data_IF_080442103972
#
_entry.id   IF_080442103972
#
_cell.length_a   1.000
_cell.length_b   1.000
_cell.length_c   1.000
_cell.angle_alpha   90.00
_cell.angle_beta   90.00
_cell.angle_gamma   90.00
#
_symmetry.space_group_name_H-M   'P 1'
#
loop_
_entity.id
_entity.type
_entity.pdbx_description
1 polymer ?
#
# COMPACT_ATOMS: atom_id res chain seq x y z
N UNK A 1 10.43 2.55 -26.93
CA UNK A 1 10.97 1.47 -25.55
C UNK A 1 9.69 1.27 -24.41
N UNK A 2 9.40 0.17 -24.74
CA UNK A 2 8.35 0.20 -23.46
C UNK A 2 9.01 -0.47 -22.28
N UNK A 3 8.42 0.62 -21.03
CA UNK A 3 9.28 0.22 -19.41
C UNK A 3 8.90 -0.80 -18.70
N UNK A 4 9.24 -2.02 -19.04
CA UNK A 4 9.02 -3.18 -18.34
C UNK A 4 8.52 -2.91 -16.73
N UNK A 5 7.59 -3.63 -16.52
CA UNK A 5 6.92 -3.61 -14.93
C UNK A 5 7.14 -4.43 -14.33
N UNK A 6 7.42 -4.99 -12.91
CA UNK A 6 7.70 -6.17 -12.32
C UNK A 6 6.81 -6.08 -10.99
N UNK A 7 5.48 -6.85 -11.40
CA UNK A 7 4.52 -7.08 -9.80
C UNK A 7 5.31 -8.29 -9.25
N UNK A 8 5.13 -8.26 -7.68
CA UNK A 8 5.07 -9.09 -7.25
C UNK A 8 4.26 -9.09 -5.88
N UNK A 9 3.50 -10.31 -5.75
CA UNK A 9 2.31 -10.50 -4.58
C UNK A 9 3.06 -10.73 -2.97
N UNK A 10 2.58 -9.77 -2.17
CA UNK A 10 3.01 -9.72 -0.77
C UNK A 10 1.77 -10.13 -0.05
N UNK A 11 2.12 -10.29 1.15
CA UNK A 11 1.25 -9.91 2.27
C UNK A 11 1.68 -8.99 3.29
N UNK A 12 0.61 -8.18 3.65
CA UNK A 12 0.78 -7.60 4.99
C UNK A 12 0.16 -7.91 6.46
N UNK A 13 0.24 -7.47 7.36
CA UNK A 13 0.13 -8.19 8.61
C UNK A 13 -1.11 -6.77 9.17
N UNK A 14 -0.55 -5.72 8.49
CA UNK A 14 -1.75 -4.30 8.80
C UNK A 14 -1.91 -3.56 7.20
N UNK A 15 -3.21 -3.08 6.97
CA UNK A 15 -3.43 -2.47 6.01
C UNK A 15 -4.19 -1.55 6.36
N UNK A 16 -4.68 -1.11 7.31
CA UNK A 16 -4.97 0.21 8.11
C UNK A 16 -4.27 1.20 8.66
N UNK A 17 -3.85 2.10 8.24
CA UNK A 17 -2.80 2.68 9.30
C UNK A 17 -3.15 4.18 9.76
N UNK A 18 -2.72 4.33 11.21
CA UNK A 18 -3.59 5.44 11.80
C UNK A 18 -2.28 6.80 10.93
N UNK A 19 -3.08 7.85 10.75
CA UNK A 19 -2.23 9.00 9.92
C UNK A 19 -2.22 10.50 11.05
N UNK A 20 -0.96 10.53 11.57
CA UNK A 20 -0.77 11.30 13.01
C UNK A 20 -0.29 12.87 12.87
N UNK A 21 -0.36 12.98 11.21
CA UNK A 21 -0.01 14.18 10.32
C UNK A 21 -1.08 15.22 10.89
N UNK A 22 -0.98 16.30 11.82
CA UNK A 22 -2.35 17.72 11.55
C UNK A 22 -2.84 18.04 10.48
N UNK A 23 -1.90 18.06 9.36
CA UNK A 23 -2.09 18.69 8.05
C UNK A 23 -2.81 17.93 7.38
N UNK A 24 -2.98 16.75 7.44
CA UNK A 24 -3.97 15.72 6.82
C UNK A 24 -5.31 15.45 7.02
N UNK A 25 -6.27 16.06 6.11
CA UNK A 25 -7.62 15.84 6.16
C UNK A 25 -7.97 14.58 6.15
N UNK A 26 -7.73 13.72 7.17
CA UNK A 26 -8.33 12.19 7.30
C UNK A 26 -7.47 11.41 8.40
N UNK A 27 -7.54 10.60 9.14
CA UNK A 27 -6.79 9.83 10.42
C UNK A 27 -6.67 8.96 10.38
N UNK A 28 -6.60 7.81 9.17
CA UNK A 28 -6.34 7.10 8.80
C UNK A 28 -6.48 6.69 6.86
N UNK A 29 -5.09 5.82 6.23
CA UNK A 29 -4.99 5.49 4.92
C UNK A 29 -5.14 4.28 5.20
N UNK A 30 -5.08 3.55 3.83
CA UNK A 30 -4.92 2.15 3.06
C UNK A 30 -4.48 2.61 1.93
N UNK A 31 -3.42 1.37 1.20
CA UNK A 31 -2.83 1.29 0.61
C UNK A 31 -2.37 0.06 -0.24
N UNK A 32 -2.87 -0.61 -0.61
CA UNK A 32 -3.41 -2.20 -0.99
C UNK A 32 -2.03 -2.27 -1.63
N UNK A 33 -1.32 -1.42 -2.51
CA UNK A 33 0.11 -1.28 -3.50
C UNK A 33 0.83 -0.48 -2.72
N UNK A 34 2.31 -1.05 -3.18
CA UNK A 34 3.47 0.38 -3.19
C UNK A 34 4.02 0.28 -4.72
N UNK A 35 4.36 1.01 -4.54
CA UNK A 35 5.23 1.51 -5.65
C UNK A 35 4.29 1.92 -6.61
N UNK A 36 4.95 3.19 -7.48
CA UNK A 36 3.73 4.12 -8.58
C UNK A 36 4.90 4.12 -10.19
N UNK A 37 4.12 3.89 -10.95
CA UNK A 37 4.56 3.75 -12.50
C UNK A 37 4.60 5.60 -13.00
N UNK A 38 3.96 6.57 -12.30
CA UNK A 38 4.12 8.08 -12.53
C UNK A 38 5.77 8.26 -12.52
N UNK A 39 6.28 7.92 -11.45
CA UNK A 39 7.90 8.15 -11.40
C UNK A 39 7.81 9.00 -10.96
N UNK A 40 7.42 10.02 -10.37
CA UNK A 40 8.17 11.56 -9.74
C UNK A 40 8.86 11.13 -8.65
N UNK A 41 10.22 12.34 -9.42
CA UNK A 41 11.28 12.46 -8.01
C UNK A 41 10.51 13.21 -7.18
N UNK A 42 9.89 13.82 -7.03
CA UNK A 42 8.96 14.38 -5.55
C UNK A 42 8.27 13.64 -5.04
N UNK A 43 7.99 12.61 -5.39
CA UNK A 43 7.20 11.57 -4.22
C UNK A 43 7.39 11.09 -2.95
N UNK A 44 6.86 11.57 -2.26
CA UNK A 44 6.90 11.09 -0.72
C UNK A 44 6.97 9.87 -0.44
N UNK A 45 6.42 8.77 -1.48
CA UNK A 45 6.27 7.55 -1.09
C UNK A 45 7.60 6.89 -1.54
N UNK A 46 8.63 7.18 -2.05
CA UNK A 46 9.36 6.74 -2.52
C UNK A 46 11.05 6.45 -1.94
N UNK A 47 10.44 7.11 -0.70
CA UNK A 47 11.00 6.67 0.86
C UNK A 47 10.77 6.06 1.36
N UNK A 48 9.62 4.90 0.91
CA UNK A 48 9.24 4.03 1.99
C UNK A 48 9.88 2.81 1.28
N UNK A 49 10.01 2.82 0.21
CA UNK A 49 10.68 1.64 -0.79
C UNK A 49 12.00 0.80 -0.21
N UNK A 50 13.11 1.35 0.51
CA UNK A 50 14.00 1.32 0.97
C UNK A 50 13.82 0.36 2.32
N UNK A 51 13.00 0.95 2.95
CA UNK A 51 12.32 -0.08 4.58
C UNK A 51 12.40 -1.61 3.75
N UNK A 52 12.40 -1.66 2.27
CA UNK A 52 11.61 -3.04 1.43
C UNK A 52 13.85 -3.63 1.71
N UNK A 53 14.75 -3.10 1.79
CA UNK A 53 15.95 -3.36 1.24
C UNK A 53 16.00 -2.80 0.11
N UNK A 54 15.00 -2.68 -0.77
CA UNK A 54 15.50 -2.20 -2.21
C UNK A 54 16.03 -0.98 -2.78
N UNK A 55 16.58 -0.74 -3.74
CA UNK A 55 17.15 0.62 -4.13
C UNK A 55 16.03 1.85 -4.25
N UNK A 56 16.55 2.90 -3.81
CA UNK A 56 15.45 4.17 -4.42
C UNK A 56 15.50 4.83 -5.43
N UNK A 57 16.17 4.02 -6.44
CA UNK A 57 16.37 4.85 -8.15
C UNK A 57 14.74 4.47 -8.31
N UNK A 58 15.20 4.04 -9.91
CA UNK A 58 13.92 3.96 -10.86
C UNK A 58 12.87 2.56 -10.25
N UNK A 59 13.29 1.34 -9.25
CA UNK A 59 12.77 0.23 -8.74
C UNK A 59 11.32 0.76 -8.54
N UNK A 60 11.20 2.09 -7.51
CA UNK A 60 10.05 2.91 -7.70
C UNK A 60 8.62 2.87 -8.62
N UNK A 61 9.28 3.14 -9.56
CA UNK A 61 8.33 3.04 -10.98
C UNK A 61 8.35 2.18 -11.73
N UNK A 62 9.30 0.73 -11.56
CA UNK A 62 9.25 -0.37 -12.16
C UNK A 62 8.84 -1.59 -11.46
N UNK A 63 9.05 -1.54 -10.46
CA UNK A 63 8.50 -2.62 -9.33
C UNK A 63 7.19 -1.99 -8.71
N UNK A 64 6.05 -3.19 -8.64
CA UNK A 64 4.78 -3.06 -7.88
C UNK A 64 4.43 -3.41 -7.21
N UNK A 65 4.96 -3.77 -5.29
CA UNK A 65 3.98 -4.76 -4.82
C UNK A 65 3.07 -4.80 -4.52
N UNK A 66 1.64 -5.65 -4.47
CA UNK A 66 0.44 -5.83 -4.53
C UNK A 66 0.18 -6.58 -3.17
N UNK A 67 -0.53 -5.77 -2.07
CA UNK A 67 -0.54 -6.52 -1.02
C UNK A 67 -2.10 -7.66 -1.45
N UNK A 68 -1.81 -8.80 -1.62
CA UNK A 68 -3.04 -9.96 -2.16
C UNK A 68 -3.99 -9.98 -0.59
N UNK A 69 -3.26 -9.82 0.49
CA UNK A 69 -4.40 -10.24 1.75
C UNK A 69 -4.63 -8.71 2.12
N UNK A 70 -4.43 -7.69 1.22
CA UNK A 70 -5.13 -6.50 1.84
C UNK A 70 -7.09 -6.17 2.26
N UNK A 71 -7.92 -7.55 1.63
CA UNK A 71 -9.04 -7.29 2.24
C UNK A 71 -9.51 -8.05 3.46
N UNK A 72 -8.47 -9.09 3.68
CA UNK A 72 -8.86 -9.96 5.01
C UNK A 72 -8.04 -9.57 5.89
N UNK A 73 -6.88 -8.55 5.64
CA UNK A 73 -6.50 -7.80 6.65
C UNK A 73 -6.88 -6.95 7.35
N UNK A 74 -7.60 -6.02 6.58
CA UNK A 74 -8.65 -5.33 6.73
C UNK A 74 -9.54 -5.37 7.70
N UNK A 75 -10.65 -6.59 7.13
CA UNK A 75 -11.53 -7.23 8.49
C UNK A 75 -11.04 -7.73 9.28
N UNK A 76 -10.13 -8.38 9.31
CA UNK A 76 -9.16 -9.02 10.84
C UNK A 76 -8.66 -7.66 11.74
N UNK A 77 -8.27 -6.46 11.09
CA UNK A 77 -8.30 -5.46 11.74
C UNK A 77 -9.35 -4.38 12.09
N UNK A 78 -10.65 -4.49 11.24
CA UNK A 78 -11.90 -4.16 12.20
C UNK A 78 -12.31 -4.80 13.09
N UNK A 79 -12.66 -6.07 12.86
CA UNK A 79 -13.60 -7.17 13.94
C UNK A 79 -12.24 -6.82 15.27
N UNK A 80 -11.01 -6.67 15.22
CA UNK A 80 -9.72 -6.66 16.21
C UNK A 80 -10.35 -4.97 17.00
N UNK A 81 -10.79 -4.15 16.37
CA UNK A 81 -11.59 -2.54 16.98
C UNK A 81 -12.66 -2.61 17.06
N UNK A 82 -13.35 -3.14 16.63
CA UNK A 82 -15.08 -3.72 16.97
C UNK A 82 -15.09 -4.04 18.40
N UNK A 83 -14.25 -4.90 18.79
CA UNK A 83 -14.04 -5.58 20.04
C UNK A 83 -13.41 -4.66 21.52
N UNK A 84 -12.61 -3.50 20.86
CA UNK A 84 -11.82 -2.47 21.62
C UNK A 84 -13.23 -1.56 22.40
N UNK A 85 -12.62 -1.35 23.17
CA UNK A 85 -12.97 -0.05 24.26
C UNK A 85 -13.72 0.97 23.60
N UNK A 86 -12.83 1.72 22.23
CA UNK A 86 -13.76 2.50 21.64
C UNK A 86 -14.46 2.14 20.08
N UNK A 87 -14.99 0.65 19.91
CA UNK A 87 -15.65 0.67 19.14
C UNK A 87 -14.95 1.18 17.80
N UNK A 88 -15.74 0.61 16.73
CA UNK A 88 -15.52 1.47 15.67
C UNK A 88 -15.56 2.58 15.41
N UNK A 89 -16.17 3.26 16.44
CA UNK A 89 -16.38 4.66 16.73
C UNK A 89 -15.13 5.71 16.56
N UNK A 90 -13.78 5.15 16.82
CA UNK A 90 -12.55 5.40 16.93
C UNK A 90 -12.11 5.83 15.19
N UNK A 91 -12.87 5.17 13.96
CA UNK A 91 -12.50 5.50 13.13
C UNK A 91 -13.56 6.65 12.39
N UNK A 92 -12.62 7.86 11.76
CA UNK A 92 -12.77 8.68 11.11
C UNK A 92 -12.68 8.73 9.52
N UNK A 93 -12.05 9.37 9.01
CA UNK A 93 -12.20 9.76 7.46
C UNK A 93 -10.81 8.75 7.19
N UNK A 94 -11.04 8.04 6.51
CA UNK A 94 -9.88 6.86 5.78
C UNK A 94 -9.29 7.60 4.18
N UNK A 95 -8.52 7.90 3.96
CA UNK A 95 -7.82 7.84 2.76
C UNK A 95 -7.20 6.75 1.76
N UNK A 96 -7.47 6.63 0.87
CA UNK A 96 -7.19 5.21 -0.33
C UNK A 96 -6.31 6.10 -1.05
N UNK A 97 -5.15 5.17 -1.28
CA UNK A 97 -4.08 5.53 -2.65
C UNK A 97 -3.17 6.48 -2.25
N UNK A 98 -3.04 6.75 -0.31
CA UNK A 98 -2.30 8.04 -0.59
C UNK A 98 -0.41 7.78 -0.88
N UNK A 99 -0.17 6.40 -1.44
CA UNK A 99 1.09 6.42 -1.45
C UNK A 99 1.21 6.00 -2.69
N UNK A 100 -0.10 5.46 -3.42
CA UNK A 100 0.14 5.02 -4.65
C UNK A 100 -0.79 5.35 -5.04
N UNK A 101 -1.06 5.73 -6.90
CA UNK A 101 -2.06 5.98 -7.63
C UNK A 101 -2.81 4.80 -7.90
N UNK A 102 -4.03 4.53 -7.47
CA UNK A 102 -5.04 3.66 -7.76
C UNK A 102 -5.53 3.54 -8.94
N UNK A 103 -5.15 4.09 -10.38
CA UNK A 103 -6.26 4.65 -11.39
C UNK A 103 -5.13 4.07 -12.83
N UNK A 104 -3.81 3.77 -12.10
CA UNK A 104 -2.57 3.92 -12.95
C UNK A 104 -2.72 1.95 -13.64
N UNK A 105 -2.32 1.36 -12.88
CA UNK A 105 -2.88 -0.08 -13.20
C UNK A 105 -3.34 -0.72 -14.09
N UNK A 106 -2.88 -0.63 -15.33
CA UNK A 106 -3.62 -1.58 -16.25
C UNK A 106 -3.53 -3.02 -15.30
N UNK A 107 -4.79 -3.99 -15.38
CA UNK A 107 -4.65 -4.67 -14.77
C UNK A 107 -3.29 -5.39 -14.73
N UNK A 108 -3.02 -6.40 -13.43
CA UNK A 108 -2.17 -7.11 -13.04
C UNK A 108 -1.73 -8.19 -14.31
N UNK A 109 -0.89 -8.38 -14.92
CA UNK A 109 -1.36 -10.25 -15.45
C UNK A 109 -1.63 -11.58 -14.60
N UNK A 110 -3.02 -12.09 -14.87
CA UNK A 110 -3.47 -12.51 -14.64
C UNK A 110 -2.87 -13.80 -13.84
N UNK A 111 -1.58 -13.97 -14.13
CA UNK A 111 -0.45 -15.32 -13.37
C UNK A 111 1.24 -14.20 -13.19
N UNK A 112 0.97 -14.31 -12.02
CA UNK A 112 2.80 -13.70 -11.68
C UNK A 112 2.76 -15.42 -10.91
N UNK A 113 4.18 -15.25 -10.77
CA UNK A 113 4.86 -16.48 -10.09
C UNK A 113 4.85 -15.80 -8.72
N UNK A 114 4.34 -17.33 -7.71
CA UNK A 114 4.89 -17.04 -5.87
C UNK A 114 4.51 -16.00 -5.36
N UNK A 115 3.62 -15.67 -4.60
CA UNK A 115 3.99 -14.64 -3.04
C UNK A 115 5.02 -15.30 -2.28
N UNK A 116 5.91 -13.78 -2.17
CA UNK A 116 6.86 -13.46 -1.43
C UNK A 116 6.39 -13.10 -0.12
N UNK A 117 6.18 -13.91 0.67
CA UNK A 117 5.70 -13.68 2.21
C UNK A 117 6.66 -12.66 2.80
N UNK A 118 7.89 -11.78 2.54
CA UNK A 118 8.20 -10.87 3.46
C UNK A 118 7.61 -9.75 3.93
N UNK A 119 7.84 -8.85 4.81
CA UNK A 119 7.06 -7.77 5.43
C UNK A 119 5.78 -8.10 6.36
#
# INVERSE_FOLDING_TARGET
MKRRIEYDRITTKQILNRVTTPSMPFEWSINPYRGCQHGCSFCYARAFHSFLGMDYDDTFQNHILIKENAAASLEAQLAKMAKSKGGLKQIGRIAIGTATIPTSLRKPPRSLPGSVSKY
#
